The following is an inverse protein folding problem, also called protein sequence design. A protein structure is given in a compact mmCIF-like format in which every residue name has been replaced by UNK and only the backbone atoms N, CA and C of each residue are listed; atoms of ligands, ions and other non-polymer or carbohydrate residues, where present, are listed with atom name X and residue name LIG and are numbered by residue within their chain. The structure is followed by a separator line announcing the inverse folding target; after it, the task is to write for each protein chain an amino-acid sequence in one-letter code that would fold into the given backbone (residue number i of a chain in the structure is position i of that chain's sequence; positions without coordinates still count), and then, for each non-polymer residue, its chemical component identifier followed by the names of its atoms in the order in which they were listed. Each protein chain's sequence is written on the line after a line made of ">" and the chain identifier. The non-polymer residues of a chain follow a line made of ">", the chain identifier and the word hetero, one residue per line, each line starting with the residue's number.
data_IF_772088686858
#
_entry.id   IF_772088686858
#
_cell.length_a   1.000
_cell.length_b   1.000
_cell.length_c   1.000
_cell.angle_alpha   90.00
_cell.angle_beta   90.00
_cell.angle_gamma   90.00
#
_symmetry.space_group_name_H-M   'P 1'
#
loop_
_entity.id
_entity.type
_entity.pdbx_description
1 polymer ?
#
# COMPACT_ATOMS: atom_id res chain seq x y z
N UNK A 1 -30.99 2.50 -20.94
CA UNK A 1 -30.82 2.73 -19.70
C UNK A 1 -30.08 1.27 -19.18
N UNK A 2 -29.18 0.87 -19.29
CA UNK A 2 -28.61 0.00 -18.40
C UNK A 2 -28.42 0.07 -16.82
N UNK A 3 -28.96 -0.45 -15.99
CA UNK A 3 -29.10 -0.25 -14.71
C UNK A 3 -27.20 -0.06 -14.47
N UNK A 4 -27.01 0.34 -14.00
CA UNK A 4 -25.37 0.36 -13.04
C UNK A 4 -26.09 -0.16 -12.18
N UNK A 5 -25.68 -1.58 -11.65
CA UNK A 5 -25.56 -1.90 -10.27
C UNK A 5 -24.60 -1.24 -9.71
N UNK A 6 -24.80 -0.37 -8.86
CA UNK A 6 -23.76 0.27 -8.10
C UNK A 6 -23.02 -0.48 -7.55
N UNK A 7 -21.17 -0.03 -7.88
CA UNK A 7 -20.36 -0.91 -7.66
C UNK A 7 -20.00 -0.07 -5.81
N UNK A 8 -20.21 -1.32 -5.10
CA UNK A 8 -19.84 -0.55 -3.78
C UNK A 8 -18.39 -0.30 -3.70
N UNK A 9 -18.21 0.83 -3.26
CA UNK A 9 -17.11 1.37 -2.90
C UNK A 9 -16.50 1.02 -1.84
N UNK A 10 -15.52 0.19 -2.07
CA UNK A 10 -14.74 -0.01 -0.42
C UNK A 10 -13.65 0.66 0.23
N UNK A 11 -14.28 0.98 1.52
CA UNK A 11 -13.24 1.81 2.26
C UNK A 11 -11.69 0.71 2.67
N UNK A 12 -10.80 1.21 2.18
CA UNK A 12 -9.47 0.57 2.69
C UNK A 12 -8.85 2.06 3.49
N UNK A 13 -8.02 1.77 4.39
CA UNK A 13 -7.69 1.81 5.85
C UNK A 13 -6.47 1.86 6.17
N UNK A 14 -4.91 2.86 5.40
CA UNK A 14 -3.99 2.49 6.22
C UNK A 14 -3.72 3.55 8.25
N UNK A 15 -3.29 2.43 8.30
CA UNK A 15 -2.67 2.65 9.83
C UNK A 15 -1.59 3.14 10.48
N UNK A 16 -0.70 3.22 9.41
CA UNK A 16 0.95 3.40 9.46
C UNK A 16 1.21 4.66 10.46
N UNK A 17 0.26 5.81 10.53
CA UNK A 17 -0.25 6.38 11.25
C UNK A 17 -0.19 6.62 12.81
N UNK A 18 -0.59 5.41 13.23
CA UNK A 18 -0.41 4.93 14.84
C UNK A 18 0.74 4.41 15.32
N UNK A 19 1.67 3.49 14.10
CA UNK A 19 2.87 2.94 14.09
C UNK A 19 3.55 4.85 14.56
N UNK A 20 3.88 5.81 13.58
CA UNK A 20 4.53 6.75 13.72
C UNK A 20 4.46 7.98 14.78
N UNK A 21 3.12 7.68 15.38
CA UNK A 21 2.85 8.45 16.92
C UNK A 21 3.59 7.53 17.60
N UNK A 22 3.98 6.24 17.68
CA UNK A 22 4.20 5.40 18.64
C UNK A 22 5.96 5.51 18.58
N UNK A 23 6.50 5.56 17.75
CA UNK A 23 7.99 5.56 17.12
C UNK A 23 8.07 7.19 17.92
N UNK A 24 7.32 8.43 17.21
CA UNK A 24 7.80 9.58 17.88
C UNK A 24 7.51 9.96 19.38
N UNK A 25 7.33 9.11 20.27
CA UNK A 25 7.18 9.11 21.39
C UNK A 25 8.22 8.23 22.14
N UNK A 26 8.66 7.23 21.21
CA UNK A 26 9.57 5.93 21.94
C UNK A 26 8.47 5.15 22.96
N UNK A 27 7.88 4.35 22.84
CA UNK A 27 6.96 3.72 23.89
C UNK A 27 6.06 2.66 23.02
N UNK A 28 5.87 2.04 23.44
CA UNK A 28 4.63 0.65 23.42
C UNK A 28 3.02 1.47 22.80
N UNK A 29 2.78 2.73 22.86
CA UNK A 29 1.50 3.12 22.79
C UNK A 29 1.34 4.39 22.03
N UNK A 30 0.73 4.83 21.16
CA UNK A 30 -0.69 3.78 20.84
C UNK A 30 -0.12 2.62 20.14
N UNK A 31 -1.16 1.34 20.35
CA UNK A 31 -0.81 0.02 19.90
C UNK A 31 -1.34 -0.15 18.33
N UNK A 32 -0.83 -0.70 17.65
CA UNK A 32 -0.97 -0.74 16.34
C UNK A 32 -2.39 -1.70 16.05
N UNK A 33 -2.70 -3.00 16.79
CA UNK A 33 -3.73 -3.48 16.63
C UNK A 33 -5.24 -2.94 17.34
N UNK A 34 -4.58 -1.91 18.40
CA UNK A 34 -6.09 -1.21 18.79
C UNK A 34 -6.50 -0.17 17.50
N UNK A 35 -5.46 0.30 16.94
CA UNK A 35 -5.75 0.73 15.53
C UNK A 35 -6.67 0.58 14.83
N UNK A 36 -6.09 -0.89 14.08
CA UNK A 36 -6.43 -1.49 13.00
C UNK A 36 -8.40 -1.98 13.68
N UNK A 37 -8.32 -2.35 14.63
CA UNK A 37 -9.64 -2.93 15.53
C UNK A 37 -10.35 -1.75 15.03
N UNK A 38 -10.24 -0.49 15.73
CA UNK A 38 -10.95 0.76 15.75
C UNK A 38 -11.18 1.08 14.03
N UNK A 39 -10.52 0.73 13.32
CA UNK A 39 -10.40 1.50 11.79
C UNK A 39 -11.83 0.16 11.10
N UNK A 40 -11.96 -1.24 11.77
CA UNK A 40 -12.37 -2.02 11.30
C UNK A 40 -13.66 -1.97 11.64
N UNK A 41 -13.92 -1.62 13.14
CA UNK A 41 -15.19 -1.21 13.65
C UNK A 41 -15.81 0.02 12.65
N UNK A 42 -15.02 1.36 12.47
CA UNK A 42 -15.39 2.27 11.78
C UNK A 42 -15.83 1.71 10.32
N UNK A 43 -16.06 0.80 9.90
CA UNK A 43 -16.62 0.56 8.63
C UNK A 43 -15.22 0.05 7.44
N UNK A 44 -14.27 -0.25 7.86
CA UNK A 44 -13.17 -0.64 6.97
C UNK A 44 -13.14 -2.02 6.55
N UNK A 45 -13.25 -2.13 5.12
CA UNK A 45 -13.01 -3.35 4.36
C UNK A 45 -11.74 -3.70 3.90
N UNK A 46 -10.79 -3.25 4.58
CA UNK A 46 -9.18 -3.25 4.17
C UNK A 46 -8.48 -2.23 4.82
N UNK A 47 -7.41 -3.66 5.62
CA UNK A 47 -6.38 -2.36 6.05
C UNK A 47 -4.98 -2.23 5.21
N UNK A 48 -4.28 -0.88 5.14
CA UNK A 48 -3.32 -0.95 4.64
C UNK A 48 -2.57 -0.38 5.32
N UNK A 49 -0.88 -1.07 5.51
CA UNK A 49 0.26 -0.79 6.09
C UNK A 49 1.56 -0.83 5.36
N UNK A 50 2.24 -0.03 5.29
CA UNK A 50 3.49 0.12 4.69
C UNK A 50 5.22 -0.66 5.58
N UNK A 51 5.53 -1.46 5.49
CA UNK A 51 6.66 -2.30 5.66
C UNK A 51 7.84 -1.36 4.91
N UNK A 52 8.48 -0.40 5.45
CA UNK A 52 9.19 0.58 4.69
C UNK A 52 10.66 -0.55 4.94
N UNK A 53 11.72 -0.20 4.12
CA UNK A 53 13.64 -0.86 3.82
C UNK A 53 13.57 -0.28 5.38
N UNK A 54 13.77 0.90 5.99
CA UNK A 54 14.51 1.78 7.20
C UNK A 54 13.22 1.20 8.42
N UNK A 55 12.02 0.74 8.19
CA UNK A 55 11.54 0.58 9.46
C UNK A 55 11.16 2.02 10.44
N UNK A 56 11.11 2.54 9.62
CA UNK A 56 10.70 4.49 10.43
C UNK A 56 9.50 4.35 11.34
N UNK A 57 8.55 3.54 10.60
CA UNK A 57 7.41 3.38 11.81
C UNK A 57 6.57 1.83 12.07
N UNK A 58 6.49 1.35 11.01
CA UNK A 58 5.76 -0.34 10.93
C UNK A 58 7.19 -1.25 11.17
N UNK A 59 7.30 -2.12 11.66
CA UNK A 59 8.09 -3.57 11.81
C UNK A 59 7.73 -4.59 11.57
N UNK A 60 8.28 -5.61 11.05
CA UNK A 60 8.05 -7.14 10.65
C UNK A 60 7.07 -8.04 11.90
N UNK A 61 6.55 -7.44 13.41
CA UNK A 61 6.16 -7.94 14.19
C UNK A 61 4.83 -7.23 13.91
N UNK A 62 4.31 -6.00 13.78
CA UNK A 62 3.60 -5.15 13.10
C UNK A 62 2.87 -5.43 12.37
N UNK A 63 3.53 -6.06 11.20
CA UNK A 63 3.10 -6.58 9.88
C UNK A 63 2.11 -7.85 10.39
N UNK A 64 2.58 -9.27 10.99
CA UNK A 64 2.53 -9.96 11.32
C UNK A 64 1.26 -10.14 12.32
N UNK A 65 1.35 -9.16 13.70
CA UNK A 65 0.17 -9.54 13.75
C UNK A 65 -0.72 -8.67 13.36
N UNK A 66 -1.04 -7.41 12.54
CA UNK A 66 -2.08 -7.28 11.88
C UNK A 66 -2.73 -8.07 10.72
N UNK A 67 -1.69 -9.41 10.08
CA UNK A 67 -2.17 -10.30 9.02
C UNK A 67 -2.73 -11.14 9.90
N UNK A 68 -1.64 -11.49 11.63
CA UNK A 68 -2.68 -12.88 11.98
C UNK A 68 -4.22 -12.63 13.05
N UNK A 69 -4.28 -11.39 12.91
CA UNK A 69 -5.62 -10.78 13.95
C UNK A 69 -6.45 -9.77 12.97
N UNK A 70 -6.34 -9.43 11.99
CA UNK A 70 -6.82 -8.72 10.83
C UNK A 70 -8.40 -9.95 10.10
N UNK A 71 -9.28 -9.28 10.43
CA UNK A 71 -10.87 -9.78 10.11
C UNK A 71 -11.28 -9.15 8.45
N UNK A 72 -10.71 -8.74 7.92
CA UNK A 72 -10.51 -8.01 6.74
C UNK A 72 -9.46 -8.04 6.46
N UNK A 73 -9.25 -7.98 5.09
CA UNK A 73 -8.32 -8.18 4.09
C UNK A 73 -7.32 -6.81 4.12
N UNK A 74 -6.12 -7.61 4.05
CA UNK A 74 -4.51 -7.08 4.59
C UNK A 74 -4.36 -6.30 3.18
N UNK A 75 -3.66 -5.18 2.86
CA UNK A 75 -2.64 -4.79 1.62
C UNK A 75 -1.19 -4.36 2.26
N UNK A 76 -0.73 -4.70 2.14
CA UNK A 76 0.87 -4.61 2.70
C UNK A 76 1.43 -4.32 1.52
N UNK A 77 1.94 -2.58 1.80
CA UNK A 77 3.21 -1.96 0.73
C UNK A 77 4.32 -2.15 0.95
N UNK A 78 5.20 -2.57 0.39
CA UNK A 78 6.55 -2.82 0.01
C UNK A 78 7.47 -2.58 -1.26
N UNK A 79 8.60 -2.12 -0.69
CA UNK A 79 9.39 -2.10 -2.00
C UNK A 79 9.56 -3.27 -2.49
N UNK A 80 10.33 -3.72 -3.89
CA UNK A 80 10.72 -5.03 -3.93
C UNK A 80 11.86 -5.13 -3.96
N UNK A 81 12.73 -4.66 -2.97
CA UNK A 81 13.94 -5.26 -2.10
C UNK A 81 13.32 -6.69 -1.72
N UNK A 82 14.80 -7.60 -1.95
CA UNK A 82 14.45 -9.03 -1.91
C UNK A 82 13.79 -9.27 -0.55
N UNK A 83 14.56 -9.27 0.60
CA UNK A 83 14.50 -9.56 2.03
C UNK A 83 12.95 -8.98 2.20
N UNK A 84 12.40 -8.08 1.53
CA UNK A 84 10.58 -7.51 1.76
C UNK A 84 10.23 -7.85 1.43
N UNK A 85 10.36 -8.82 0.07
CA UNK A 85 9.90 -9.86 -0.70
C UNK A 85 9.89 -10.85 -0.38
N UNK A 86 10.98 -11.44 0.60
CA UNK A 86 11.11 -12.59 1.07
C UNK A 86 9.90 -12.31 2.31
N UNK A 87 9.86 -11.58 3.10
CA UNK A 87 9.21 -11.50 4.09
C UNK A 87 7.95 -11.65 4.00
N UNK A 88 7.38 -10.95 2.18
CA UNK A 88 5.79 -10.92 1.97
C UNK A 88 5.68 -11.95 1.65
N UNK A 89 6.28 -13.30 0.88
CA UNK A 89 6.14 -14.24 0.64
C UNK A 89 5.90 -15.38 1.88
N UNK A 90 6.78 -15.63 3.05
CA UNK A 90 6.32 -16.13 4.19
C UNK A 90 5.37 -15.93 4.75
N UNK A 91 4.79 -14.14 4.66
CA UNK A 91 3.58 -13.88 5.92
C UNK A 91 2.40 -13.88 4.92
N UNK A 92 2.76 -13.63 3.66
CA UNK A 92 1.52 -13.65 2.60
C UNK A 92 0.15 -13.03 2.49
N UNK A 93 -0.10 -11.70 2.98
CA UNK A 93 -0.60 -10.95 3.35
C UNK A 93 -1.92 -11.05 2.06
N UNK A 94 -2.88 -10.43 1.87
CA UNK A 94 -3.93 -10.52 1.34
C UNK A 94 -3.92 -10.02 -0.12
N UNK A 95 -3.16 -9.19 -0.07
CA UNK A 95 -2.35 -8.09 -1.04
C UNK A 95 -1.54 -7.60 -1.20
N UNK A 96 -0.38 -6.95 -1.53
CA UNK A 96 1.10 -6.51 -1.98
C UNK A 96 0.74 -5.56 -2.59
N UNK A 97 1.34 -4.24 -2.51
CA UNK A 97 0.92 -2.96 -3.53
C UNK A 97 2.42 -2.61 -3.31
N UNK A 98 2.83 -2.99 -4.45
CA UNK A 98 4.65 -2.46 -4.59
C UNK A 98 4.55 -0.80 -4.81
N UNK A 99 5.24 -0.43 -4.22
CA UNK A 99 5.71 0.98 -4.34
C UNK A 99 7.36 1.36 -4.32
N UNK A 100 7.39 2.52 -5.01
CA UNK A 100 9.30 2.78 -4.97
C UNK A 100 9.61 3.59 -3.59
N UNK A 101 10.60 3.28 -3.01
CA UNK A 101 11.42 3.33 -1.71
C UNK A 101 12.60 4.22 -2.51
N UNK A 102 12.83 5.45 -2.13
CA UNK A 102 14.09 5.74 -1.88
C UNK A 102 14.18 6.36 -0.23
N UNK A 103 15.49 6.07 0.52
CA UNK A 103 15.44 6.18 1.56
C UNK A 103 16.00 7.43 2.17
N UNK A 104 15.42 8.63 1.18
CA UNK A 104 15.86 10.21 1.68
C UNK A 104 14.02 10.57 1.46
N UNK A 105 12.97 10.04 0.95
CA UNK A 105 12.01 10.45 0.56
C UNK A 105 11.21 10.56 1.98
N UNK A 106 10.81 11.65 2.50
CA UNK A 106 9.68 12.00 3.74
C UNK A 106 8.19 11.08 3.18
N UNK A 107 8.29 11.30 1.69
CA UNK A 107 6.88 11.15 1.24
C UNK A 107 7.21 10.59 -0.38
N UNK A 108 6.52 9.41 -1.01
CA UNK A 108 6.51 9.03 -2.16
C UNK A 108 6.31 10.18 -3.46
N UNK A 109 7.31 10.55 -3.82
CA UNK A 109 6.94 11.67 -4.91
C UNK A 109 7.20 10.91 -6.63
N UNK A 110 6.00 10.08 -6.70
CA UNK A 110 5.62 9.26 -7.91
C UNK A 110 5.59 7.96 -7.50
N UNK A 111 4.39 7.22 -8.53
CA UNK A 111 4.47 6.16 -8.69
C UNK A 111 5.90 5.45 -9.51
N UNK A 112 5.51 4.26 -8.88
CA UNK A 112 6.86 2.96 -9.04
C UNK A 112 7.26 3.09 -11.17
N UNK A 113 8.33 2.83 -11.16
CA UNK A 113 9.15 2.96 -12.46
C UNK A 113 8.71 1.38 -12.73
N UNK A 114 7.99 1.23 -13.86
CA UNK A 114 7.60 0.05 -14.26
C UNK A 114 8.16 -0.82 -15.46
N UNK A 115 9.55 -0.11 -15.65
CA UNK A 115 10.54 -0.36 -16.10
C UNK A 115 11.88 -0.91 -15.17
N UNK A 116 11.83 -1.01 -13.85
CA UNK A 116 12.75 -1.58 -13.04
C UNK A 116 12.77 -2.96 -13.41
N UNK A 117 13.88 -3.25 -13.72
CA UNK A 117 14.67 -4.64 -13.87
C UNK A 117 14.34 -5.79 -12.39
N UNK A 118 13.56 -6.94 -12.87
CA UNK A 118 13.09 -7.61 -12.00
C UNK A 118 11.78 -7.84 -11.56
N UNK A 119 11.09 -6.69 -11.40
CA UNK A 119 9.75 -6.31 -11.53
C UNK A 119 9.11 -7.22 -11.94
N UNK A 120 8.91 -8.07 -13.22
CA UNK A 120 8.10 -9.15 -13.56
C UNK A 120 8.45 -10.36 -12.94
N UNK A 121 10.10 -10.57 -12.35
CA UNK A 121 10.13 -11.81 -11.73
C UNK A 121 9.07 -11.90 -10.04
N UNK A 122 9.78 -10.43 -9.79
CA UNK A 122 8.67 -10.10 -8.40
C UNK A 122 7.54 -10.32 -8.06
N UNK A 123 6.60 -9.78 -9.33
CA UNK A 123 4.97 -10.37 -9.22
C UNK A 123 5.02 -11.70 -9.70
N UNK A 124 5.76 -12.28 -10.35
CA UNK A 124 5.41 -13.95 -10.37
C UNK A 124 5.44 -14.73 -9.14
N UNK A 125 6.62 -14.06 -8.41
CA UNK A 125 6.78 -14.71 -7.49
C UNK A 125 6.34 -14.43 -6.00
N UNK A 126 5.48 -13.50 -6.00
CA UNK A 126 3.91 -12.99 -5.79
C UNK A 126 2.87 -13.77 -5.75
N UNK A 127 2.79 -13.44 -6.99
CA UNK A 127 1.44 -14.36 -7.46
C UNK A 127 1.45 -16.11 -7.42
N UNK A 128 2.21 -16.69 -7.66
CA UNK A 128 2.99 -18.30 -6.99
C UNK A 128 2.80 -18.29 -5.54
N UNK A 129 2.98 -17.36 -4.20
CA UNK A 129 2.64 -17.11 -3.19
C UNK A 129 0.99 -16.74 -2.80
N UNK A 130 -0.14 -16.97 -3.84
CA UNK A 130 -1.36 -16.55 -3.82
C UNK A 130 -1.53 -15.13 -3.22
N UNK A 131 -0.65 -14.51 -3.85
CA UNK A 131 -0.78 -12.84 -3.08
C UNK A 131 -1.35 -12.48 -4.27
N UNK A 132 -2.05 -11.34 -4.14
CA UNK A 132 -2.65 -10.92 -4.98
C UNK A 132 -1.41 -9.43 -5.06
N UNK A 133 -1.07 -8.92 -6.24
CA UNK A 133 -0.84 -7.73 -6.56
C UNK A 133 -0.90 -6.43 -6.96
N UNK A 134 -0.97 -5.50 -6.36
CA UNK A 134 -0.99 -4.07 -6.46
C UNK A 134 0.22 -3.43 -7.34
N UNK A 135 0.16 -2.48 -8.03
CA UNK A 135 1.45 -1.26 -8.52
C UNK A 135 0.65 0.21 -7.95
N UNK A 136 1.72 0.76 -7.50
CA UNK A 136 1.39 2.35 -6.95
C UNK A 136 2.04 2.86 -8.32
N UNK A 137 1.10 3.47 -9.26
CA UNK A 137 1.33 4.02 -10.54
C UNK A 137 1.36 5.37 -10.45
N UNK A 138 1.84 6.27 -11.28
CA UNK A 138 1.02 7.70 -11.90
C UNK A 138 0.30 7.31 -13.05
N UNK A 139 -0.73 8.95 -12.68
CA UNK A 139 -1.84 8.20 -13.60
C UNK A 139 -1.67 8.44 -15.29
N UNK A 140 -0.39 8.20 -15.83
CA UNK A 140 -0.35 8.29 -17.06
C UNK A 140 -0.93 7.17 -18.05
N UNK A 141 -1.39 7.29 -18.73
CA UNK A 141 -2.11 6.16 -19.89
C UNK A 141 -1.13 5.03 -19.76
N UNK A 142 0.33 5.34 -20.42
CA UNK A 142 1.15 4.39 -20.80
C UNK A 142 1.37 3.52 -19.59
N UNK A 143 1.31 4.07 -18.34
CA UNK A 143 1.57 3.27 -17.08
C UNK A 143 0.45 2.22 -17.04
N UNK A 144 -0.74 2.45 -17.23
CA UNK A 144 -2.07 1.71 -16.98
C UNK A 144 -1.84 0.83 -18.13
N UNK A 145 -1.19 1.02 -19.07
CA UNK A 145 -1.51 0.31 -20.46
C UNK A 145 -0.15 -0.87 -20.06
N UNK A 146 0.97 -0.47 -19.25
CA UNK A 146 2.10 -1.55 -18.66
C UNK A 146 1.56 -2.34 -17.95
N UNK A 147 1.18 -1.84 -16.71
CA UNK A 147 0.64 -2.44 -15.77
C UNK A 147 -0.48 -2.98 -16.07
N UNK A 148 -1.15 -3.33 -16.95
CA UNK A 148 -2.10 -4.13 -17.80
C UNK A 148 -1.48 -5.30 -18.32
N UNK A 149 -0.44 -4.86 -18.80
CA UNK A 149 0.18 -5.95 -19.87
C UNK A 149 1.32 -7.04 -18.60
N UNK A 150 1.82 -6.40 -17.50
CA UNK A 150 2.04 -7.05 -16.06
C UNK A 150 1.15 -8.30 -15.54
N UNK A 151 -0.35 -7.92 -16.21
CA UNK A 151 -1.15 -8.78 -15.77
C UNK A 151 -1.50 -8.79 -13.87
N UNK A 152 -1.02 -7.81 -13.60
CA UNK A 152 -1.39 -7.80 -11.67
C UNK A 152 -2.89 -7.42 -11.25
N UNK A 153 -3.50 -7.47 -10.41
CA UNK A 153 -5.09 -7.98 -10.27
C UNK A 153 -5.38 -6.80 -10.07
N UNK A 154 -4.54 -5.38 -8.89
CA UNK A 154 -5.12 -4.37 -9.11
C UNK A 154 -3.85 -2.84 -9.35
N UNK A 155 -4.21 -1.84 -9.58
CA UNK A 155 -3.17 -0.54 -9.17
C UNK A 155 -3.76 0.27 -7.99
N UNK A 156 -2.95 0.96 -7.68
CA UNK A 156 -3.30 2.07 -6.82
C UNK A 156 -2.63 3.54 -7.47
N UNK A 157 -3.50 4.71 -7.51
CA UNK A 157 -2.78 5.94 -8.65
C UNK A 157 -2.31 6.88 -7.67
N UNK A 158 -1.42 7.47 -7.74
CA UNK A 158 -0.79 8.49 -7.25
C UNK A 158 -1.22 9.82 -7.37
N UNK A 159 -2.23 10.31 -6.78
CA UNK A 159 -2.88 11.83 -6.73
C UNK A 159 -2.66 12.60 -6.41
N UNK A 160 -0.81 12.74 -5.99
CA UNK A 160 -0.03 14.43 -6.01
C UNK A 160 -0.30 15.08 -7.03
N UNK A 161 0.01 14.46 -8.26
CA UNK A 161 -0.75 15.98 -9.12
C UNK A 161 -1.65 16.35 -9.55
N UNK A 162 -2.53 16.04 -9.05
CA UNK A 162 -3.99 16.35 -9.18
C UNK A 162 -4.04 16.91 -7.57
N UNK A 163 -3.62 16.60 -6.75
CA UNK A 163 -3.85 17.20 -4.97
C UNK A 163 -2.94 18.73 -5.43
N UNK A 164 -2.02 18.90 -6.17
CA UNK A 164 -1.15 20.31 -6.37
C UNK A 164 -2.16 21.10 -7.18
N UNK A 165 -2.19 20.43 -8.31
CA UNK A 165 -2.97 21.42 -9.45
C UNK A 165 -4.57 21.63 -8.50
N UNK A 166 -5.23 21.25 -7.97
CA UNK A 166 -6.22 21.27 -7.24
C UNK A 166 -5.75 22.54 -6.07
N UNK A 167 -4.74 22.93 -5.48
CA UNK A 167 -4.59 23.52 -4.74
C UNK A 167 -3.75 24.77 -5.34
N UNK A 168 -2.70 24.84 -6.56
CA UNK A 168 -2.59 25.98 -7.14
C UNK A 168 -4.11 26.95 -7.44
N UNK A 169 -5.08 26.07 -8.26
CA UNK A 169 -6.27 26.66 -8.60
C UNK A 169 -7.04 27.58 -7.49
N UNK A 170 -7.37 26.73 -6.14
CA UNK A 170 -7.46 27.62 -4.90
C UNK A 170 -6.45 28.14 -3.94
N UNK A 171 -5.61 28.58 -4.35
CA UNK A 171 -4.52 29.49 -3.73
C UNK A 171 -4.43 30.91 -3.98
N UNK A 172 -5.59 31.27 -5.11
CA UNK A 172 -6.03 32.44 -5.75
C UNK A 172 -7.19 32.89 -5.43
N UNK A 173 -8.07 32.55 -4.73
CA UNK A 173 -9.51 32.67 -3.94
C UNK A 173 -9.01 33.27 -2.82
#
# INVERSE_FOLDING_TARGET
>A
YQKFLGEIMLLGVNIDHIAVLREARQVNDPDILMGMYAAIIGGADQITTHLREDRRHINENDVKDIINHSRVPVNLECSINEEIIDFVCKFRPHRATLVPEKREELTTEGGLNLSTAGLENVINRLKNEGIKVSLFIDTSRENIDIASELAVDCIELHTGTYANIFNMLNSNI
#
